data_IF_082799517468
#
_entry.id   IF_082799517468
#
_cell.length_a   1.000
_cell.length_b   1.000
_cell.length_c   1.000
_cell.angle_alpha   90.00
_cell.angle_beta   90.00
_cell.angle_gamma   90.00
#
_symmetry.space_group_name_H-M   'P 1'
#
loop_
_entity.id
_entity.type
_entity.pdbx_description
1 polymer ?
#
# COMPACT_ATOMS: atom_id res chain seq x y z
N UNK A 1 -11.16 21.02 11.63
CA UNK A 1 -11.51 21.03 10.30
C UNK A 1 -10.90 19.58 9.79
N UNK A 2 -11.17 18.61 9.71
CA UNK A 2 -11.21 17.86 8.96
C UNK A 2 -9.76 17.74 7.99
N UNK A 3 -8.76 17.84 7.34
CA UNK A 3 -8.01 18.43 6.28
C UNK A 3 -8.65 17.80 4.92
N UNK A 4 -8.65 18.66 3.89
CA UNK A 4 -9.21 17.90 2.77
C UNK A 4 -8.28 16.57 2.47
N UNK A 5 -9.31 15.86 1.88
CA UNK A 5 -8.53 14.20 0.96
C UNK A 5 -7.76 15.00 0.61
N UNK A 6 -6.19 14.58 1.04
CA UNK A 6 -5.16 14.70 -0.16
C UNK A 6 -5.28 14.46 -1.65
N UNK A 7 -4.69 14.50 -2.49
CA UNK A 7 -4.62 14.18 -4.34
C UNK A 7 -4.08 13.28 -3.72
N UNK A 8 -4.90 11.51 -4.61
CA UNK A 8 -4.11 10.70 -4.78
C UNK A 8 -2.67 10.76 -5.85
N UNK A 9 -1.82 9.83 -5.20
CA UNK A 9 -0.53 10.37 -6.37
C UNK A 9 -0.69 8.68 -7.12
N UNK A 10 -0.31 9.35 -8.50
CA UNK A 10 -0.30 8.14 -9.27
C UNK A 10 -0.60 6.72 -9.51
N UNK A 11 0.11 6.62 -8.51
CA UNK A 11 0.83 5.23 -8.29
C UNK A 11 -0.40 4.37 -7.10
N UNK A 12 -0.56 5.14 -6.80
CA UNK A 12 -2.06 5.25 -5.48
C UNK A 12 -3.61 5.01 -6.39
N UNK A 13 -3.66 6.04 -7.42
CA UNK A 13 -4.98 5.77 -8.19
C UNK A 13 -4.63 4.44 -9.12
N UNK A 14 -3.68 4.04 -9.60
CA UNK A 14 -3.51 2.92 -10.83
C UNK A 14 -3.59 2.22 -9.59
N UNK A 15 -3.53 1.73 -9.02
CA UNK A 15 -3.42 0.55 -7.68
C UNK A 15 -5.21 0.58 -7.55
N UNK A 16 -5.71 1.73 -7.04
CA UNK A 16 -7.07 1.25 -6.65
C UNK A 16 -7.81 1.06 -8.22
N UNK A 17 -7.34 1.48 -9.67
CA UNK A 17 -8.24 1.16 -10.63
C UNK A 17 -8.19 -0.05 -11.18
N UNK A 18 -6.68 -0.94 -10.78
CA UNK A 18 -6.80 -2.59 -10.63
C UNK A 18 -7.34 -3.46 -9.69
N UNK A 19 -7.65 -2.39 -8.33
CA UNK A 19 -8.01 -3.68 -7.76
C UNK A 19 -9.82 -3.36 -8.26
N UNK A 20 -10.22 -2.48 -7.91
CA UNK A 20 -11.77 -1.96 -9.04
C UNK A 20 -11.95 -3.05 -10.16
N UNK A 21 -10.77 -3.01 -11.35
CA UNK A 21 -11.08 -3.91 -12.59
C UNK A 21 -11.16 -5.44 -11.42
N UNK A 22 -10.37 -5.74 -10.84
CA UNK A 22 -9.98 -7.35 -10.13
C UNK A 22 -11.23 -7.70 -9.39
N UNK A 23 -12.19 -6.30 -8.76
CA UNK A 23 -13.00 -6.82 -8.18
C UNK A 23 -14.06 -7.12 -8.81
N UNK A 24 -14.39 -6.53 -10.18
CA UNK A 24 -15.64 -6.40 -10.97
C UNK A 24 -15.49 -7.55 -11.79
N UNK A 25 -14.31 -7.71 -12.20
CA UNK A 25 -13.82 -9.41 -13.13
C UNK A 25 -14.59 -10.24 -12.00
N UNK A 26 -14.13 -10.24 -10.90
CA UNK A 26 -13.94 -11.44 -10.11
C UNK A 26 -15.88 -11.83 -8.78
N UNK A 27 -16.23 -10.63 -9.52
CA UNK A 27 -18.10 -10.22 -9.27
C UNK A 27 -18.28 -11.59 -9.17
N UNK A 28 -19.04 -12.28 -10.41
CA UNK A 28 -19.88 -13.28 -10.23
C UNK A 28 -19.67 -14.64 -9.71
N UNK A 29 -18.02 -14.80 -9.60
CA UNK A 29 -17.71 -16.21 -8.64
C UNK A 29 -17.77 -15.85 -7.01
N UNK A 30 -17.57 -14.49 -6.93
CA UNK A 30 -17.73 -14.46 -5.55
C UNK A 30 -19.09 -14.34 -4.91
N UNK A 31 -20.03 -13.91 -5.55
CA UNK A 31 -21.15 -13.84 -5.66
C UNK A 31 -21.96 -15.65 -5.48
N UNK A 32 -21.32 -16.47 -6.08
CA UNK A 32 -21.46 -17.72 -6.32
C UNK A 32 -20.97 -18.14 -4.93
N UNK A 33 -19.81 -18.36 -4.43
CA UNK A 33 -19.43 -18.16 -2.79
C UNK A 33 -20.11 -17.78 -2.05
N UNK A 34 -20.84 -16.62 -1.92
CA UNK A 34 -21.82 -16.59 -0.87
C UNK A 34 -22.53 -17.10 -0.76
N UNK A 35 -23.71 -17.04 -1.82
CA UNK A 35 -24.96 -18.15 -2.24
C UNK A 35 -24.49 -19.18 -1.94
N UNK A 36 -23.52 -20.23 -2.06
CA UNK A 36 -23.34 -21.38 -1.73
C UNK A 36 -23.24 -21.19 0.32
N UNK A 37 -22.67 -20.45 0.82
CA UNK A 37 -22.36 -20.17 1.92
C UNK A 37 -23.69 -19.87 2.72
N UNK A 38 -24.46 -19.28 2.10
CA UNK A 38 -25.98 -18.68 2.70
C UNK A 38 -26.93 -19.84 2.39
N UNK A 39 -26.85 -20.95 1.57
CA UNK A 39 -27.69 -21.89 0.75
C UNK A 39 -28.13 -22.63 2.31
N UNK A 40 -29.55 -22.72 2.46
CA UNK A 40 -29.69 -23.48 4.17
C UNK A 40 -30.14 -22.87 5.11
N UNK A 41 -29.30 -21.59 5.04
CA UNK A 41 -29.62 -20.88 6.22
C UNK A 41 -31.08 -20.35 6.31
N UNK A 42 -32.14 -20.10 5.47
CA UNK A 42 -33.27 -19.72 5.61
C UNK A 42 -32.84 -18.29 5.71
N UNK A 43 -32.36 -17.96 4.91
CA UNK A 43 -32.18 -16.39 5.13
C UNK A 43 -32.29 -16.03 3.07
N UNK A 44 -33.38 -15.11 3.18
CA UNK A 44 -33.56 -14.40 1.82
C UNK A 44 -32.52 -13.76 1.65
N UNK A 45 -31.90 -13.00 1.18
CA UNK A 45 -30.71 -11.68 1.00
C UNK A 45 -30.75 -11.52 -0.84
N UNK A 46 -30.23 -10.17 -0.86
CA UNK A 46 -29.78 -9.52 -2.40
C UNK A 46 -28.39 -8.96 -1.97
N UNK A 47 -27.87 -9.91 -3.37
CA UNK A 47 -26.61 -9.25 -2.99
C UNK A 47 -25.79 -7.82 -2.73
N UNK A 48 -26.80 -7.11 -4.06
CA UNK A 48 -26.35 -5.43 -3.51
C UNK A 48 -26.76 -5.22 -2.43
N UNK A 49 -28.10 -5.55 -1.66
CA UNK A 49 -28.03 -5.34 -0.13
C UNK A 49 -27.18 -5.33 0.89
N UNK A 50 -26.54 -6.73 0.76
CA UNK A 50 -25.31 -7.04 1.54
C UNK A 50 -24.00 -5.98 1.44
N UNK A 51 -23.70 -6.14 -0.41
CA UNK A 51 -22.77 -5.02 -0.78
C UNK A 51 -22.71 -3.66 -0.23
N UNK A 52 -24.28 -3.34 -0.07
CA UNK A 52 -24.34 -1.62 0.15
C UNK A 52 -23.94 -1.65 2.15
N UNK A 53 -24.92 -2.99 2.52
CA UNK A 53 -24.71 -2.42 4.07
C UNK A 53 -22.78 -2.54 4.58
N UNK A 54 -21.97 -3.26 3.69
CA UNK A 54 -20.77 -3.32 3.99
C UNK A 54 -20.26 -2.48 3.57
N UNK A 55 -20.41 -1.78 2.56
CA UNK A 55 -20.10 -0.43 2.13
C UNK A 55 -19.90 1.03 3.79
N UNK A 56 -21.48 0.99 3.91
CA UNK A 56 -21.97 1.92 4.82
C UNK A 56 -21.57 1.44 6.11
N UNK A 57 -21.94 0.06 6.85
CA UNK A 57 -21.39 0.04 8.23
C UNK A 57 -20.08 -1.57 8.32
N UNK A 58 -19.20 -1.09 7.70
CA UNK A 58 -17.89 -1.62 7.60
C UNK A 58 -17.09 -1.16 8.18
N UNK A 59 -16.59 -1.39 8.96
CA UNK A 59 -15.61 -1.21 10.25
C UNK A 59 -14.28 -1.90 9.76
N UNK A 60 -13.48 -0.86 9.25
CA UNK A 60 -11.95 -0.59 9.05
C UNK A 60 -10.81 -0.98 10.34
N UNK A 61 -10.52 -1.76 10.96
CA UNK A 61 -9.75 -2.35 11.83
C UNK A 61 -7.98 -1.92 11.52
N UNK A 62 -7.35 -1.31 11.78
CA UNK A 62 -5.88 -1.03 12.00
C UNK A 62 -5.28 -1.29 12.67
N UNK A 63 -4.42 -2.72 12.40
CA UNK A 63 -3.47 -3.54 13.52
C UNK A 63 -2.16 -3.18 13.08
N UNK A 64 -1.19 -2.00 13.61
CA UNK A 64 0.26 -2.18 14.17
C UNK A 64 0.36 -2.40 15.37
N UNK A 65 2.33 -1.73 16.02
CA UNK A 65 2.56 -1.65 16.74
C UNK A 65 3.11 -0.81 17.10
N UNK A 66 2.16 -0.19 18.19
CA UNK A 66 1.92 1.36 18.98
C UNK A 66 3.43 1.84 19.34
N UNK A 67 4.34 0.95 20.03
CA UNK A 67 5.65 1.39 20.53
C UNK A 67 7.06 1.15 19.47
N UNK A 68 6.71 0.81 18.74
CA UNK A 68 7.70 0.73 17.23
C UNK A 68 7.91 2.23 17.13
N UNK A 69 9.56 2.49 16.78
CA UNK A 69 10.27 3.89 16.74
C UNK A 69 10.17 4.36 14.93
N UNK A 70 9.62 5.40 14.62
CA UNK A 70 10.33 5.70 13.23
C UNK A 70 11.58 6.35 12.97
N UNK A 71 11.92 6.56 12.10
CA UNK A 71 13.50 7.07 11.60
C UNK A 71 14.30 8.67 12.51
N UNK A 72 12.66 9.15 12.46
CA UNK A 72 12.32 10.27 13.57
C UNK A 72 12.25 10.50 14.90
N UNK A 73 12.78 9.13 15.40
CA UNK A 73 12.64 8.54 16.49
C UNK A 73 11.38 8.80 17.60
N UNK A 74 10.04 9.01 16.87
CA UNK A 74 8.67 9.00 17.34
C UNK A 74 7.99 7.56 17.35
N UNK A 75 7.23 7.27 18.10
CA UNK A 75 6.46 6.19 18.03
C UNK A 75 5.25 6.20 16.74
N UNK A 76 5.14 4.89 16.33
CA UNK A 76 3.97 5.00 15.64
C UNK A 76 2.55 5.62 16.10
N UNK A 77 2.42 4.99 16.93
CA UNK A 77 0.95 5.77 17.43
C UNK A 77 1.40 7.55 17.76
N UNK A 78 2.19 7.82 18.33
CA UNK A 78 2.50 9.44 18.20
C UNK A 78 2.62 9.88 16.43
N UNK A 79 3.33 9.38 15.74
CA UNK A 79 3.15 9.76 14.50
C UNK A 79 1.51 9.61 13.84
N UNK A 80 1.48 8.48 14.20
CA UNK A 80 -0.35 8.44 13.88
C UNK A 80 -1.24 9.61 13.88
N UNK A 81 -0.95 9.58 14.90
CA UNK A 81 -1.88 10.73 15.67
C UNK A 81 -1.62 11.70 15.51
N UNK A 82 -0.47 12.57 15.38
CA UNK A 82 0.27 13.64 14.76
C UNK A 82 -0.37 14.45 13.23
N UNK A 83 0.08 13.10 12.73
CA UNK A 83 -0.53 13.05 11.08
C UNK A 83 -1.51 13.01 10.75
N UNK A 84 -2.22 12.19 11.09
CA UNK A 84 -3.47 11.86 10.62
C UNK A 84 -3.64 11.01 9.58
N UNK A 85 -2.28 9.92 8.95
CA UNK A 85 -1.81 10.02 7.71
C UNK A 85 -1.21 8.13 7.96
N UNK A 86 -1.54 7.31 7.75
CA UNK A 86 -0.85 5.64 7.81
C UNK A 86 -0.24 6.08 6.73
N UNK A 87 1.04 6.07 7.17
CA UNK A 87 2.03 5.68 6.13
C UNK A 87 2.64 4.13 5.88
N UNK A 88 3.41 3.52 4.31
CA UNK A 88 3.32 2.10 4.63
C UNK A 88 5.04 1.77 4.71
N UNK A 89 4.93 0.61 5.30
CA UNK A 89 6.49 -0.11 5.74
C UNK A 89 7.36 0.53 5.28
N UNK A 90 7.18 0.70 3.43
CA UNK A 90 8.14 1.34 2.70
C UNK A 90 8.46 2.53 2.84
N UNK A 91 7.80 2.81 3.44
CA UNK A 91 8.16 4.95 3.59
C UNK A 91 8.59 4.97 5.12
N UNK A 92 8.31 4.55 5.82
CA UNK A 92 8.88 4.01 7.50
C UNK A 92 9.73 3.26 7.46
N UNK A 93 9.97 2.27 7.27
CA UNK A 93 11.48 1.30 7.10
C UNK A 93 10.87 0.06 8.20
N UNK A 94 9.49 0.24 8.71
CA UNK A 94 9.15 -0.77 9.85
C UNK A 94 7.94 -1.60 9.12
N UNK A 95 8.76 -3.03 9.54
CA UNK A 95 8.03 -4.02 9.10
C UNK A 95 7.51 -4.41 10.17
N UNK A 96 5.76 -5.01 9.79
CA UNK A 96 5.53 -6.09 11.36
C UNK A 96 5.83 -6.95 11.20
N UNK A 97 7.32 -7.24 10.66
CA UNK A 97 8.08 -8.45 11.01
C UNK A 97 8.35 -9.47 9.68
N UNK A 98 7.27 -9.48 8.97
CA UNK A 98 7.64 -10.21 7.83
C UNK A 98 8.95 -10.40 7.42
N UNK A 99 9.74 -11.46 7.48
CA UNK A 99 11.03 -12.45 6.52
C UNK A 99 10.88 -11.87 4.83
N UNK A 100 10.04 -11.62 3.87
CA UNK A 100 9.53 -11.49 3.03
C UNK A 100 9.77 -10.67 2.73
N UNK A 101 9.72 -9.34 3.30
CA UNK A 101 9.80 -7.77 2.88
C UNK A 101 10.84 -7.20 2.07
N UNK A 102 11.18 -7.81 0.94
CA UNK A 102 12.11 -7.08 0.17
C UNK A 102 11.59 -7.61 -1.23
N UNK A 103 12.50 -7.23 -2.44
CA UNK A 103 12.09 -7.11 -3.91
C UNK A 103 11.97 -8.34 -4.39
N UNK A 104 11.31 -8.89 -4.88
CA UNK A 104 11.28 -10.31 -5.47
C UNK A 104 10.43 -11.14 -4.65
N UNK A 105 10.81 -10.94 -3.00
CA UNK A 105 10.10 -11.85 -2.31
C UNK A 105 8.63 -11.89 -1.91
N UNK A 106 8.35 -13.25 -1.48
CA UNK A 106 6.65 -12.99 -1.70
C UNK A 106 5.47 -12.24 -1.09
N UNK A 107 6.16 -11.37 -0.24
CA UNK A 107 5.29 -10.36 0.02
C UNK A 107 5.41 -9.52 -1.55
N UNK A 108 6.45 -8.84 -2.07
CA UNK A 108 6.34 -8.32 -3.16
C UNK A 108 6.14 -8.62 -4.18
N UNK A 109 6.03 -9.95 -4.71
CA UNK A 109 5.10 -10.64 -5.40
C UNK A 109 3.59 -10.78 -5.42
N UNK A 110 3.19 -10.79 -3.79
CA UNK A 110 1.60 -10.54 -3.56
C UNK A 110 1.13 -9.53 -3.83
N UNK A 111 2.00 -8.29 -3.36
CA UNK A 111 1.29 -7.40 -3.55
C UNK A 111 1.05 -6.49 -5.33
N UNK A 112 2.24 -6.83 -5.74
CA UNK A 112 2.12 -6.98 -7.10
C UNK A 112 0.85 -7.51 -7.99
N UNK A 113 0.72 -8.77 -7.73
CA UNK A 113 -0.52 -9.34 -7.75
C UNK A 113 -1.34 -8.33 -7.16
N UNK A 114 -1.80 -8.10 -6.19
CA UNK A 114 -2.94 -7.31 -5.81
C UNK A 114 -2.91 -5.72 -6.27
N UNK A 115 -1.76 -5.27 -6.34
CA UNK A 115 -2.18 -3.75 -6.75
C UNK A 115 -2.12 -3.70 -8.51
N UNK A 116 -1.51 -5.27 -9.64
CA UNK A 116 -1.19 -4.27 -10.59
C UNK A 116 0.31 -3.87 -10.99
N UNK A 117 1.40 -4.42 -10.03
CA UNK A 117 2.72 -3.74 -10.41
C UNK A 117 2.55 -1.99 -9.97
N UNK A 118 1.60 -1.70 -9.46
CA UNK A 118 1.78 -0.23 -9.39
C UNK A 118 2.59 0.13 -8.65
N UNK A 119 2.92 -0.52 -7.54
CA UNK A 119 4.42 0.23 -6.64
C UNK A 119 5.61 -0.16 -7.15
N UNK A 120 5.51 -1.60 -7.88
CA UNK A 120 7.02 -1.93 -8.72
C UNK A 120 7.72 -1.24 -9.28
N UNK A 121 7.49 0.18 -10.12
CA UNK A 121 8.28 0.79 -10.70
C UNK A 121 9.91 0.98 -10.43
N UNK A 122 10.69 1.25 -11.49
CA UNK A 122 11.91 0.99 -10.54
C UNK A 122 12.12 2.37 -10.00
N UNK A 123 12.60 2.05 -8.60
CA UNK A 123 13.31 3.62 -7.95
C UNK A 123 14.85 3.62 -7.99
N UNK A 124 14.42 4.65 -9.06
CA UNK A 124 16.19 5.43 -9.13
C UNK A 124 15.30 6.65 -8.18
N UNK A 125 15.05 6.95 -7.21
CA UNK A 125 14.88 7.70 -5.90
C UNK A 125 13.48 6.93 -5.71
N UNK A 126 13.92 6.16 -4.35
CA UNK A 126 13.57 5.51 -3.25
C UNK A 126 12.41 6.03 -2.49
N UNK A 127 12.32 7.06 -2.27
CA UNK A 127 11.77 8.21 -1.84
C UNK A 127 10.07 8.53 -2.11
N UNK A 128 9.91 8.72 -3.15
CA UNK A 128 8.83 8.81 -4.02
C UNK A 128 7.58 7.64 -4.61
N UNK A 129 7.94 6.73 -5.17
CA UNK A 129 7.05 5.74 -5.46
C UNK A 129 5.82 5.30 -4.78
N UNK A 130 6.13 4.86 -3.30
CA UNK A 130 5.69 4.23 -2.50
C UNK A 130 5.21 5.09 -1.06
N UNK A 131 5.38 6.29 -1.14
CA UNK A 131 5.03 7.15 -0.64
C UNK A 131 3.82 8.05 -0.81
N UNK A 132 3.22 8.15 0.21
CA UNK A 132 1.89 9.39 -0.16
C UNK A 132 2.75 11.01 0.47
N UNK A 133 3.03 11.57 -0.59
CA UNK A 133 3.21 13.07 -0.60
C UNK A 133 4.36 13.77 -1.38
N UNK A 134 4.40 14.91 -2.26
CA UNK A 134 5.25 15.68 -2.69
C UNK A 134 6.01 16.23 -2.26
N UNK A 135 7.41 16.25 -2.45
CA UNK A 135 8.46 17.15 -2.47
C UNK A 135 9.89 16.52 -3.03
N UNK A 136 10.02 17.88 -3.59
CA UNK A 136 11.46 18.01 -4.42
C UNK A 136 12.53 17.73 -3.49
N UNK A 137 13.26 17.12 -4.37
CA UNK A 137 14.76 16.15 -3.59
C UNK A 137 15.48 17.35 -4.32
N UNK A 138 16.38 18.43 -3.27
CA UNK A 138 17.66 18.81 -3.24
C UNK A 138 19.06 17.92 -2.85
N UNK A 139 19.94 17.63 -3.78
CA UNK A 139 20.73 16.70 -3.28
C UNK A 139 21.51 17.00 -2.17
N UNK A 140 22.44 16.75 -1.51
CA UNK A 140 23.52 16.94 -1.17
C UNK A 140 23.84 15.38 -0.58
N UNK A 141 25.03 14.78 -1.05
CA UNK A 141 25.62 13.73 -0.77
C UNK A 141 26.63 13.84 0.38
N UNK A 142 26.44 12.69 1.39
CA UNK A 142 27.12 11.95 2.84
C UNK A 142 27.17 10.77 1.81
N UNK A 143 29.03 10.50 1.87
CA UNK A 143 30.17 9.67 1.61
C UNK A 143 29.50 7.82 2.66
N UNK A 144 29.99 7.20 1.76
CA UNK A 144 29.63 5.76 1.92
C UNK A 144 30.56 5.18 2.82
N UNK A 145 30.43 4.44 3.40
CA UNK A 145 30.94 3.16 4.30
C UNK A 145 31.78 1.73 3.54
N UNK A 146 32.79 1.14 4.10
CA UNK A 146 33.72 0.88 3.08
C UNK A 146 33.10 -0.52 2.86
N UNK A 147 32.84 -1.07 2.19
CA UNK A 147 32.47 -2.77 1.50
C UNK A 147 32.26 -2.99 0.31
N UNK A 148 31.59 -2.79 -0.66
CA UNK A 148 30.39 -2.93 -1.63
C UNK A 148 31.03 -2.07 -3.12
N UNK A 149 31.05 -2.60 -4.29
CA UNK A 149 31.87 -2.13 -5.26
C UNK A 149 30.62 -0.96 -5.62
N UNK A 150 30.50 0.28 -6.58
CA UNK A 150 29.73 1.14 -6.89
C UNK A 150 29.09 0.24 -7.93
N UNK A 151 27.33 -0.19 -7.50
CA UNK A 151 26.97 0.30 -8.83
C UNK A 151 26.70 1.05 -9.79
N UNK A 152 27.26 1.31 -10.66
CA UNK A 152 27.01 2.74 -12.04
C UNK A 152 26.00 2.55 -12.54
N UNK A 153 24.88 3.64 -11.94
CA UNK A 153 23.42 3.58 -12.23
C UNK A 153 23.69 4.65 -13.90
N UNK A 154 23.98 3.97 -14.81
CA UNK A 154 24.25 4.30 -16.59
C UNK A 154 23.05 5.25 -16.65
N UNK A 155 22.45 5.85 -17.19
CA UNK A 155 21.65 6.84 -17.96
C UNK A 155 22.16 6.84 -19.21
N UNK A 156 21.92 6.27 -20.15
CA UNK A 156 22.28 7.10 -21.10
C UNK A 156 21.29 7.96 -21.84
N UNK A 157 21.03 9.35 -22.21
CA UNK A 157 20.05 9.40 -22.81
C UNK A 157 19.92 9.23 -24.89
N UNK A 158 18.84 8.83 -24.82
CA UNK A 158 18.60 8.74 -26.26
C UNK A 158 18.44 10.14 -26.50
N UNK A 159 18.99 10.19 -27.98
CA UNK A 159 19.32 10.80 -28.76
C UNK A 159 17.95 11.45 -29.47
#
# INVERSE_FOLDING_TARGET
>A
MPAAPAALAPAQAAALAHVGRTALRDRPSALAVIARHLAGSGTTYQPEQLVAAVAVHGRLTLNFHPDRLLADGRTVAAALAGDGVYRSQFETGISNGGLSAYPGGDRDRWEEALFGGAYQAPVCCRRTARSTGGSTCSTTPTAPAPGSAPATCGCAPTR
#
